data_IF_721785303372
#
_entry.id   IF_721785303372
#
_cell.length_a   1.000
_cell.length_b   1.000
_cell.length_c   1.000
_cell.angle_alpha   90.00
_cell.angle_beta   90.00
_cell.angle_gamma   90.00
#
_symmetry.space_group_name_H-M   'P 1'
#
loop_
_entity.id
_entity.type
_entity.pdbx_description
1 polymer ?
#
# COMPACT_ATOMS: atom_id res chain seq x y z
N UNK A 1 29.38 -4.95 6.63
CA UNK A 1 28.33 -4.65 5.48
C UNK A 1 26.97 -3.42 5.93
N UNK A 2 26.95 -2.69 4.55
CA UNK A 2 25.76 -1.92 4.99
C UNK A 2 24.28 -2.62 4.62
N UNK A 3 23.54 -2.14 5.37
CA UNK A 3 22.35 -2.55 4.93
C UNK A 3 21.67 -2.50 3.67
N UNK A 4 20.64 -3.30 3.44
CA UNK A 4 19.98 -3.09 1.85
C UNK A 4 19.29 -1.52 2.15
N UNK A 5 18.94 -1.11 2.87
CA UNK A 5 17.80 -0.05 3.72
C UNK A 5 18.75 1.09 2.84
N UNK A 6 20.42 1.08 3.76
CA UNK A 6 21.50 2.18 3.43
C UNK A 6 22.10 1.87 1.86
N UNK A 7 21.91 0.75 0.83
CA UNK A 7 22.48 0.61 -0.13
C UNK A 7 21.63 1.26 -1.20
N UNK A 8 20.14 0.93 -0.80
CA UNK A 8 19.06 1.69 -1.81
C UNK A 8 18.26 2.68 -1.61
N UNK A 9 18.79 3.62 -0.48
CA UNK A 9 18.23 5.16 0.11
C UNK A 9 17.87 5.76 -0.81
N UNK A 10 18.56 6.09 -1.79
CA UNK A 10 18.03 7.02 -2.96
C UNK A 10 16.32 6.09 -4.11
N UNK A 11 16.47 5.38 -4.18
CA UNK A 11 15.55 4.35 -4.48
C UNK A 11 13.76 4.07 -3.58
N UNK A 12 14.25 3.94 -2.55
CA UNK A 12 13.67 3.99 -1.39
C UNK A 12 12.94 5.06 -1.25
N UNK A 13 13.72 6.11 -1.14
CA UNK A 13 12.98 7.53 -0.74
C UNK A 13 11.87 7.78 -2.07
N UNK A 14 12.49 7.94 -3.12
CA UNK A 14 11.96 7.76 -4.45
C UNK A 14 10.16 6.92 -4.23
N UNK A 15 10.88 5.48 -4.04
CA UNK A 15 9.54 4.75 -3.81
C UNK A 15 8.17 5.53 -3.14
N UNK A 16 9.06 5.65 -1.74
CA UNK A 16 8.07 6.05 -0.60
C UNK A 16 7.48 7.21 -0.96
N UNK A 17 7.43 8.33 -1.43
CA UNK A 17 7.11 9.24 -1.83
C UNK A 17 6.00 9.14 -2.84
N UNK A 18 6.32 8.56 -4.46
CA UNK A 18 5.76 8.02 -5.69
C UNK A 18 4.47 7.06 -4.65
N UNK A 19 4.01 6.19 -3.74
CA UNK A 19 3.30 5.40 -3.55
C UNK A 19 2.70 6.16 -2.33
N UNK A 20 3.21 7.10 -1.90
CA UNK A 20 2.74 7.70 -0.55
C UNK A 20 1.56 8.62 -1.69
N UNK A 21 1.69 9.52 -2.61
CA UNK A 21 1.06 10.46 -3.43
C UNK A 21 0.01 9.87 -4.25
N UNK A 22 0.13 8.53 -4.92
CA UNK A 22 -0.48 7.64 -5.45
C UNK A 22 -2.14 7.24 -4.91
N UNK A 23 -1.51 6.72 -3.67
CA UNK A 23 -2.42 6.08 -2.53
C UNK A 23 -3.19 7.78 -2.07
N UNK A 24 -2.54 8.71 -1.62
CA UNK A 24 -3.44 9.74 -1.39
C UNK A 24 -3.86 10.27 -2.61
N UNK A 25 -3.81 10.26 -3.43
CA UNK A 25 -4.73 10.70 -4.29
C UNK A 25 -6.14 10.08 -4.55
N UNK A 26 -5.74 8.58 -4.63
CA UNK A 26 -6.86 7.52 -4.40
C UNK A 26 -7.84 7.78 -3.53
N UNK A 27 -7.41 7.66 -2.29
CA UNK A 27 -7.84 7.87 -0.96
C UNK A 27 -8.61 9.04 -0.90
N UNK A 28 -8.38 9.96 -1.84
CA UNK A 28 -9.33 11.66 -1.60
C UNK A 28 -10.53 11.44 -3.28
N UNK A 29 -10.01 10.58 -4.48
CA UNK A 29 -10.80 11.20 -4.80
C UNK A 29 -12.04 9.71 -5.11
N UNK A 30 -11.38 8.41 -5.28
CA UNK A 30 -12.24 7.46 -5.26
C UNK A 30 -12.56 6.73 -3.96
N UNK A 31 -11.65 6.30 -2.64
CA UNK A 31 -12.31 5.65 -2.01
C UNK A 31 -11.82 6.28 -0.71
N UNK A 32 -12.79 7.47 -0.46
CA UNK A 32 -12.04 8.79 0.94
C UNK A 32 -12.06 7.57 1.95
N UNK A 33 -10.51 8.27 2.38
CA UNK A 33 -9.81 7.42 3.41
C UNK A 33 -8.85 8.50 3.92
N UNK A 34 -7.93 7.81 4.73
CA UNK A 34 -5.81 8.38 4.95
C UNK A 34 -5.33 6.98 5.41
N UNK A 35 -3.97 7.59 5.22
CA UNK A 35 -2.95 6.40 5.58
C UNK A 35 -2.37 7.10 6.99
N UNK A 36 -2.39 6.01 7.60
CA UNK A 36 -2.12 5.73 9.05
C UNK A 36 -0.76 5.66 9.43
N UNK A 37 -0.28 5.12 8.50
CA UNK A 37 1.17 5.13 8.81
C UNK A 37 1.27 4.17 7.41
N UNK A 38 2.75 4.67 6.89
CA UNK A 38 3.63 3.94 5.83
C UNK A 38 5.30 4.30 6.14
N UNK A 39 5.62 2.65 5.79
CA UNK A 39 7.23 2.69 6.79
C UNK A 39 7.90 1.69 5.77
N UNK A 40 9.28 1.59 5.50
CA UNK A 40 10.21 0.95 5.50
C UNK A 40 10.89 0.24 6.44
N UNK A 41 10.74 -1.00 6.30
CA UNK A 41 11.39 -1.96 7.33
C UNK A 41 12.67 -3.10 6.94
N UNK A 42 13.02 -2.92 7.32
CA UNK A 42 14.71 -4.49 6.83
C UNK A 42 14.50 -5.70 8.15
N UNK A 43 14.26 -6.54 6.95
CA UNK A 43 14.58 -8.04 7.80
C UNK A 43 15.51 -9.10 7.16
N UNK A 44 15.87 -10.49 7.62
CA UNK A 44 16.41 -11.32 6.82
C UNK A 44 16.47 -11.84 5.13
N UNK A 45 14.95 -11.64 4.98
CA UNK A 45 14.50 -11.53 3.60
C UNK A 45 15.03 -10.46 3.07
N UNK A 46 14.83 -9.23 3.02
CA UNK A 46 14.66 -8.26 2.33
C UNK A 46 14.25 -6.67 2.85
N UNK A 47 13.83 -5.91 2.17
CA UNK A 47 13.33 -4.26 2.70
C UNK A 47 12.17 -4.48 2.06
N UNK A 48 10.91 -4.20 2.78
CA UNK A 48 9.21 -4.38 2.91
C UNK A 48 9.08 -2.61 3.23
N UNK A 49 7.53 -3.02 2.44
CA UNK A 49 7.09 -1.52 2.09
C UNK A 49 5.73 -2.11 2.99
N UNK A 50 5.35 -1.35 4.11
CA UNK A 50 4.18 -1.40 5.19
C UNK A 50 3.60 -0.09 4.94
N UNK A 51 2.33 -0.63 4.98
CA UNK A 51 0.95 0.56 5.11
C UNK A 51 -0.32 0.68 5.37
N UNK A 52 -0.58 1.38 6.23
CA UNK A 52 -1.99 1.10 6.95
C UNK A 52 -3.19 1.74 6.38
N UNK A 53 -4.15 1.42 6.03
CA UNK A 53 -4.96 2.89 5.66
C UNK A 53 -6.35 2.78 6.44
N UNK A 54 -6.70 3.93 7.11
CA UNK A 54 -8.28 3.86 7.67
C UNK A 54 -9.34 4.40 6.56
N UNK A 55 -10.03 3.69 5.68
CA UNK A 55 -11.57 4.30 4.96
C UNK A 55 -12.80 4.61 5.82
N UNK A 56 -12.93 5.84 5.36
CA UNK A 56 -14.07 6.53 5.93
C UNK A 56 -15.18 5.81 5.39
N UNK A 57 -16.33 5.79 6.97
CA UNK A 57 -17.12 4.34 7.23
C UNK A 57 -16.97 3.10 7.02
N UNK A 58 -15.48 2.75 7.54
CA UNK A 58 -15.32 1.38 7.58
C UNK A 58 -14.55 1.39 8.90
N UNK A 59 -15.16 0.78 9.88
CA UNK A 59 -14.31 0.40 11.41
C UNK A 59 -13.54 -0.53 11.09
N UNK A 60 -12.71 -0.76 10.01
CA UNK A 60 -11.13 -1.78 10.36
C UNK A 60 -10.58 -1.06 9.60
N UNK A 61 -9.08 -1.11 9.45
CA UNK A 61 -7.55 -0.91 8.96
C UNK A 61 -7.31 -1.80 8.23
N UNK A 62 -7.16 -1.44 6.94
CA UNK A 62 -6.48 -1.81 6.03
C UNK A 62 -5.15 -1.93 6.07
N UNK A 63 -4.38 -3.07 6.02
CA UNK A 63 -2.67 -3.61 6.17
C UNK A 63 -2.75 -3.96 4.65
N UNK A 64 -1.32 -3.65 4.41
CA UNK A 64 -0.58 -4.14 3.24
C UNK A 64 1.01 -4.53 3.92
N UNK A 65 1.56 -5.42 3.32
CA UNK A 65 2.95 -5.27 3.70
C UNK A 65 3.61 -5.76 2.38
N UNK A 66 4.33 -5.40 1.53
CA UNK A 66 5.02 -6.04 0.22
C UNK A 66 6.75 -5.73 -0.09
N UNK A 67 7.16 -7.19 -0.15
CA UNK A 67 8.70 -7.10 -0.46
C UNK A 67 8.99 -6.23 -1.83
N UNK A 68 10.11 -5.29 -1.15
CA UNK A 68 10.52 -4.06 -2.24
C UNK A 68 11.81 -4.46 -2.48
N UNK A 69 12.77 -5.26 -1.92
CA UNK A 69 13.86 -5.45 -2.02
C UNK A 69 14.17 -6.57 -1.71
N UNK A 70 14.22 -7.76 -2.38
CA UNK A 70 14.70 -9.11 -2.13
C UNK A 70 16.39 -9.44 -2.05
N UNK A 71 16.69 -9.82 -0.73
CA UNK A 71 18.00 -10.03 -0.12
C UNK A 71 18.97 -10.85 -1.47
N UNK A 72 17.99 -11.72 -1.60
CA UNK A 72 18.59 -13.38 -2.94
C UNK A 72 18.59 -12.81 -4.19
N UNK A 73 17.61 -11.84 -5.09
CA UNK A 73 18.34 -11.79 -6.52
C UNK A 73 17.09 -10.83 -7.16
N UNK A 74 15.95 -10.11 -6.62
CA UNK A 74 14.98 -9.71 -7.10
C UNK A 74 15.27 -8.00 -7.68
N UNK A 75 15.09 -7.85 -8.92
CA UNK A 75 15.32 -6.05 -8.91
C UNK A 75 13.98 -5.84 -8.21
N UNK A 76 14.13 -4.59 -8.10
CA UNK A 76 13.24 -3.60 -7.21
C UNK A 76 11.90 -3.55 -7.57
N UNK A 77 10.83 -3.94 -7.48
CA UNK A 77 9.44 -3.72 -7.72
C UNK A 77 8.76 -2.24 -8.35
N UNK A 78 8.02 -2.10 -9.20
CA UNK A 78 7.51 -0.68 -9.72
C UNK A 78 6.86 -0.14 -8.60
N UNK A 79 6.96 1.23 -8.10
CA UNK A 79 6.05 2.03 -7.16
C UNK A 79 4.57 1.80 -7.59
N UNK A 80 4.46 1.77 -9.26
CA UNK A 80 3.00 1.92 -9.80
C UNK A 80 2.44 0.64 -9.10
N UNK A 81 2.94 -0.02 -9.73
CA UNK A 81 2.41 -1.70 -9.54
C UNK A 81 2.16 -1.70 -8.31
N UNK A 82 2.66 -1.63 -7.13
CA UNK A 82 2.28 -1.64 -5.76
C UNK A 82 1.23 -0.58 -5.33
N UNK A 83 1.26 0.18 -5.41
CA UNK A 83 -0.11 1.71 -5.35
C UNK A 83 -1.61 0.88 -6.16
N UNK A 84 -1.07 0.34 -7.58
CA UNK A 84 -2.32 -0.63 -8.01
C UNK A 84 -2.74 -1.66 -7.21
N UNK A 85 -1.76 -2.58 -7.06
CA UNK A 85 -2.00 -3.97 -6.49
C UNK A 85 -2.38 -3.68 -4.82
N UNK A 86 -2.53 -2.45 -4.35
CA UNK A 86 -2.70 -2.17 -3.07
C UNK A 86 -4.36 -1.97 -3.17
N UNK A 87 -4.80 -1.44 -4.26
CA UNK A 87 -6.37 -1.35 -4.53
C UNK A 87 -7.03 -2.03 -5.35
N UNK A 88 -5.94 -3.22 -5.95
CA UNK A 88 -6.64 -4.46 -7.25
C UNK A 88 -6.35 -5.68 -5.98
N UNK A 89 -6.19 -5.64 -4.99
CA UNK A 89 -6.16 -6.69 -4.39
C UNK A 89 -7.67 -7.05 -3.54
N UNK A 90 -8.24 -5.72 -3.82
CA UNK A 90 -9.81 -5.78 -3.10
C UNK A 90 -10.74 -6.39 -3.64
N UNK A 91 -10.27 -7.08 -4.93
CA UNK A 91 -10.56 -7.53 -6.08
C UNK A 91 -11.03 -9.40 -5.59
N UNK A 92 -9.90 -9.78 -5.29
CA UNK A 92 -9.82 -11.17 -4.86
C UNK A 92 -9.94 -12.20 -3.43
N UNK A 93 -9.65 -11.44 -2.70
CA UNK A 93 -10.00 -11.61 -1.23
C UNK A 93 -11.10 -11.13 -0.56
N UNK A 94 -11.58 -9.88 -1.41
CA UNK A 94 -12.93 -9.24 -0.66
C UNK A 94 -13.64 -8.68 -1.41
N UNK A 95 -14.44 -9.54 -2.43
CA UNK A 95 -15.42 -9.86 -3.51
C UNK A 95 -16.83 -9.63 -2.63
N UNK A 96 -16.58 -9.39 -1.39
CA UNK A 96 -17.70 -9.41 -0.32
C UNK A 96 -17.88 -8.00 0.05
N UNK A 97 -17.14 -6.90 0.28
CA UNK A 97 -16.34 -6.32 0.84
C UNK A 97 -17.14 -4.47 0.33
N UNK A 98 -16.40 -4.36 -0.77
CA UNK A 98 -16.63 -3.29 -1.75
C UNK A 98 -18.06 -3.33 -2.36
N UNK A 99 -18.11 -3.73 -3.10
CA UNK A 99 -19.51 -3.96 -3.96
C UNK A 99 -20.51 -3.87 -2.43
N UNK A 100 -20.53 -4.43 -1.49
CA UNK A 100 -21.46 -4.03 -0.84
C UNK A 100 -21.54 -3.05 0.46
N UNK A 101 -20.58 -2.58 0.14
CA UNK A 101 -19.71 -1.23 0.86
C UNK A 101 -20.34 -0.25 -0.10
N UNK A 102 -20.07 -0.19 -1.51
CA UNK A 102 -20.11 0.56 -2.37
C UNK A 102 -22.16 0.94 -2.25
N UNK A 103 -22.82 -0.22 -1.87
CA UNK A 103 -24.57 -0.52 -2.39
C UNK A 103 -25.02 0.07 -0.81
N UNK A 104 -24.24 -0.03 0.43
CA UNK A 104 -24.82 0.59 0.95
C UNK A 104 -24.88 2.14 1.59
N UNK A 105 -23.46 2.39 0.73
CA UNK A 105 -23.79 4.35 0.96
C UNK A 105 -24.61 4.64 -0.24
N UNK A 106 -24.56 3.92 -1.52
CA UNK A 106 -25.70 4.41 -2.07
C UNK A 106 -27.13 4.04 -1.62
N UNK A 107 -27.33 3.52 -0.62
CA UNK A 107 -28.90 3.27 -0.13
C UNK A 107 -29.24 3.80 1.17
N UNK A 108 -28.33 4.59 1.54
CA UNK A 108 -28.13 5.60 2.53
C UNK A 108 -28.08 7.31 3.10
N UNK A 109 -28.22 7.52 1.24
CA UNK A 109 -28.26 8.87 0.71
C UNK A 109 -29.99 8.85 0.32
#
# INVERSE_FOLDING_TARGET
MRSLTEQYAEYLDTYQRIVRAQVEDTLTRDIPGAIQSFGIREDGRGVWAEIVIELRGVDKLYRRRTLVIDAASHPPPDPADFAATLFATNAVEEELVIPRLRKQWIEND
#
